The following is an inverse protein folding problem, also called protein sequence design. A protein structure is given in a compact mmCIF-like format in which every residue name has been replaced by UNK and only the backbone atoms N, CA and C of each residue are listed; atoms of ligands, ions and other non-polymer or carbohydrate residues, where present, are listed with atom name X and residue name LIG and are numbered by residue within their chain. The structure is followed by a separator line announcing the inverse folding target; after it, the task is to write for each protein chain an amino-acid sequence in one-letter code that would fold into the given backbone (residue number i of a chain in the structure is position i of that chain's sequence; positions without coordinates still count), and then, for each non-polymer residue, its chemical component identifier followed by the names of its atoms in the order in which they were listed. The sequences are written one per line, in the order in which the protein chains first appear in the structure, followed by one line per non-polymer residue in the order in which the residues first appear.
data_IF_276381358999
#
_entry.id   IF_276381358999
#
_cell.length_a   1.000
_cell.length_b   1.000
_cell.length_c   1.000
_cell.angle_alpha   90.00
_cell.angle_beta   90.00
_cell.angle_gamma   90.00
#
_symmetry.space_group_name_H-M   'P 1'
#
loop_
_entity.id
_entity.type
_entity.pdbx_description
1 polymer ?
#
# COMPACT_ATOMS: atom_id res chain seq x y z
N UNK A 1 12.74 5.61 -16.11
CA UNK A 1 11.77 4.38 -15.14
C UNK A 1 11.30 3.52 -16.18
N UNK A 2 11.37 3.40 -17.29
CA UNK A 2 10.50 2.55 -18.12
C UNK A 2 11.85 1.13 -17.81
N UNK A 3 13.32 1.11 -17.52
CA UNK A 3 13.53 0.32 -17.75
C UNK A 3 13.86 -0.60 -16.05
N UNK A 4 13.08 -0.21 -15.55
CA UNK A 4 12.66 -1.03 -14.30
C UNK A 4 11.30 -2.24 -14.46
N UNK A 5 11.10 -1.83 -15.32
CA UNK A 5 9.47 -2.63 -15.33
C UNK A 5 9.11 -3.48 -16.68
N UNK A 6 9.88 -4.57 -15.90
CA UNK A 6 9.91 -5.59 -17.76
C UNK A 6 8.87 -6.61 -17.64
N UNK A 7 7.76 -6.67 -18.75
CA UNK A 7 6.78 -7.63 -18.85
C UNK A 7 6.59 -8.48 -18.01
N UNK A 8 7.92 -9.46 -18.44
CA UNK A 8 7.72 -10.90 -17.40
C UNK A 8 8.13 -11.21 -15.87
N UNK A 9 8.43 -9.61 -15.16
CA UNK A 9 8.60 -10.16 -14.11
C UNK A 9 7.63 -9.79 -13.44
N UNK A 10 7.54 -10.28 -11.88
CA UNK A 10 6.43 -10.26 -10.90
C UNK A 10 6.50 -8.94 -9.95
N UNK A 11 5.73 -7.57 -9.78
CA UNK A 11 6.17 -6.60 -9.34
C UNK A 11 5.21 -6.39 -8.06
N UNK A 12 5.43 -6.41 -6.77
CA UNK A 12 5.15 -5.71 -5.97
C UNK A 12 5.50 -4.16 -5.50
N UNK A 13 4.99 -3.40 -6.07
CA UNK A 13 5.29 -1.88 -5.25
C UNK A 13 4.46 -1.25 -4.26
N UNK A 14 5.46 -0.46 -3.65
CA UNK A 14 4.75 0.03 -2.20
C UNK A 14 4.72 1.63 -2.40
N UNK A 15 3.83 2.19 -2.02
CA UNK A 15 3.55 3.96 -2.24
C UNK A 15 3.63 4.50 -0.89
N UNK A 16 5.11 5.42 -1.13
CA UNK A 16 5.09 5.79 0.14
C UNK A 16 6.08 4.94 1.75
N UNK A 17 7.17 4.44 0.70
CA UNK A 17 7.74 3.03 1.40
C UNK A 17 8.63 3.50 2.66
N UNK A 18 8.68 4.78 2.72
CA UNK A 18 9.26 5.47 4.39
C UNK A 18 10.59 5.09 3.92
N UNK A 19 10.90 4.65 5.43
CA UNK A 19 12.63 4.12 5.19
C UNK A 19 12.96 2.51 5.07
N UNK A 20 11.66 2.41 4.12
CA UNK A 20 12.02 1.03 3.39
C UNK A 20 12.39 -0.29 4.04
N UNK A 21 11.91 -0.18 5.65
CA UNK A 21 12.48 -1.28 6.19
C UNK A 21 10.92 -2.65 5.84
N UNK A 22 9.90 -1.93 5.97
CA UNK A 22 9.16 -3.21 5.59
C UNK A 22 8.82 -3.84 4.68
N UNK A 23 9.21 -3.49 3.51
CA UNK A 23 9.52 -3.64 2.17
C UNK A 23 10.52 -4.77 1.76
N UNK A 24 11.90 -4.50 2.70
CA UNK A 24 13.37 -4.87 2.42
C UNK A 24 12.85 -5.75 3.44
N UNK A 25 12.22 -6.19 4.45
CA UNK A 25 12.11 -7.20 5.35
C UNK A 25 11.03 -8.60 4.72
N UNK A 26 9.84 -8.14 3.75
CA UNK A 26 9.29 -8.58 3.23
C UNK A 26 9.72 -9.21 1.85
N UNK A 27 10.89 -8.74 1.12
CA UNK A 27 11.50 -9.03 -0.13
C UNK A 27 12.82 -9.99 0.37
N UNK A 28 12.88 -10.30 2.15
CA UNK A 28 14.23 -11.41 2.32
C UNK A 28 12.97 -12.38 3.13
N UNK A 29 12.20 -12.88 3.24
CA UNK A 29 10.76 -13.68 2.76
C UNK A 29 10.75 -14.63 2.35
N UNK A 30 10.94 -14.03 0.84
CA UNK A 30 10.72 -14.53 -0.17
C UNK A 30 11.87 -15.32 -1.17
N UNK A 31 12.05 -15.65 -0.16
CA UNK A 31 13.81 -15.90 -1.10
C UNK A 31 13.59 -17.21 -2.34
N UNK A 32 12.67 -17.69 -2.15
CA UNK A 32 12.32 -18.58 -3.95
C UNK A 32 11.21 -17.96 -4.75
N UNK A 33 11.14 -16.52 -4.80
CA UNK A 33 9.88 -15.85 -5.40
C UNK A 33 10.60 -15.36 -6.47
N UNK A 34 10.12 -15.15 -7.75
CA UNK A 34 10.43 -14.07 -8.79
C UNK A 34 9.84 -13.05 -8.50
N UNK A 35 9.89 -12.29 -7.33
CA UNK A 35 9.36 -10.93 -6.81
C UNK A 35 10.59 -9.82 -7.49
N UNK A 36 10.00 -8.91 -7.86
CA UNK A 36 10.89 -7.44 -7.72
C UNK A 36 9.75 -6.25 -6.74
N UNK A 37 10.82 -6.43 -5.83
CA UNK A 37 10.10 -5.42 -5.05
C UNK A 37 10.65 -3.80 -5.53
N UNK A 38 9.60 -2.55 -5.42
CA UNK A 38 10.04 -1.51 -5.59
C UNK A 38 9.00 -0.29 -4.80
N UNK A 39 10.00 0.46 -3.57
CA UNK A 39 9.74 1.28 -2.94
C UNK A 39 9.87 2.48 -3.30
N UNK A 40 9.00 2.88 -3.60
CA UNK A 40 8.58 4.81 -3.88
C UNK A 40 8.42 5.84 -2.47
N UNK A 41 9.01 6.57 -2.56
CA UNK A 41 9.31 7.76 -1.35
C UNK A 41 9.93 8.55 -1.73
N UNK A 42 8.84 10.08 -1.61
CA UNK A 42 9.05 11.41 -2.07
C UNK A 42 10.15 12.21 -0.69
N UNK A 43 10.44 11.75 0.37
CA UNK A 43 11.29 11.84 1.14
C UNK A 43 12.26 11.44 0.94
N UNK A 44 13.55 12.38 0.71
CA UNK A 44 14.83 12.11 0.08
C UNK A 44 15.37 11.33 1.52
N UNK A 45 15.60 12.07 2.57
CA UNK A 45 16.01 11.14 3.91
C UNK A 45 15.46 9.72 4.12
N UNK A 46 14.13 9.91 4.07
CA UNK A 46 13.61 8.21 4.36
C UNK A 46 14.23 7.26 2.90
N UNK A 47 14.20 8.05 1.50
CA UNK A 47 14.57 7.09 0.55
C UNK A 47 16.62 6.99 1.00
N UNK A 48 17.28 8.38 1.22
CA UNK A 48 18.25 7.34 1.58
C UNK A 48 18.48 6.54 3.06
N UNK A 49 17.67 5.81 3.40
CA UNK A 49 17.73 5.28 4.62
C UNK A 49 17.12 3.67 4.01
N UNK A 50 16.36 3.78 3.27
CA UNK A 50 15.94 2.73 2.49
C UNK A 50 16.92 2.13 1.57
N UNK A 51 17.65 3.29 1.23
CA UNK A 51 19.17 2.67 0.27
C UNK A 51 19.84 2.07 1.28
N UNK A 52 20.19 2.78 2.54
CA UNK A 52 21.22 1.85 3.01
C UNK A 52 20.53 0.32 3.79
N UNK A 53 19.81 0.44 3.60
CA UNK A 53 19.82 -1.27 3.96
C UNK A 53 19.77 -2.27 2.49
N UNK A 54 20.27 -1.91 1.40
CA UNK A 54 20.44 -3.08 0.50
C UNK A 54 22.23 -2.31 -0.02
N UNK A 55 22.76 -1.49 0.40
CA UNK A 55 24.11 -1.25 0.35
C UNK A 55 24.90 -2.39 0.01
N UNK A 56 24.99 -3.05 1.06
CA UNK A 56 25.65 -4.44 1.55
C UNK A 56 24.93 -5.56 1.12
N UNK A 57 24.04 -6.09 0.69
CA UNK A 57 23.53 -6.98 0.28
C UNK A 57 23.46 -7.22 -1.89
N UNK A 58 23.51 -8.30 -1.55
CA UNK A 58 23.33 -9.24 -3.43
C UNK A 58 22.19 -9.17 -4.03
N UNK A 59 21.26 -8.36 -2.91
CA UNK A 59 19.81 -8.73 -3.33
C UNK A 59 19.01 -7.94 -4.63
N UNK A 60 19.28 -8.66 -5.36
CA UNK A 60 18.74 -7.69 -7.22
C UNK A 60 17.33 -7.79 -7.41
N UNK A 61 16.59 -8.00 -6.49
CA UNK A 61 15.36 -8.04 -6.69
C UNK A 61 14.63 -6.73 -5.93
N UNK A 62 15.36 -5.72 -5.17
CA UNK A 62 14.38 -4.65 -4.29
C UNK A 62 15.17 -3.46 -5.23
N UNK A 63 14.37 -2.21 -4.85
CA UNK A 63 14.51 -1.08 -5.63
C UNK A 63 14.10 -0.19 -4.36
N UNK A 64 14.44 1.02 -4.48
CA UNK A 64 13.52 2.19 -3.63
C UNK A 64 13.97 3.45 -5.08
N UNK A 65 12.92 4.33 -5.36
CA UNK A 65 13.06 5.08 -6.02
C UNK A 65 12.80 6.29 -5.01
N UNK A 66 13.62 7.56 -5.34
CA UNK A 66 13.03 8.81 -5.03
C UNK A 66 12.40 9.68 -6.12
N UNK A 67 10.74 9.48 -5.51
CA UNK A 67 10.19 9.97 -6.95
C UNK A 67 8.75 10.24 -6.16
N UNK A 68 8.03 10.98 -7.10
CA UNK A 68 6.14 11.33 -6.27
C UNK A 68 5.63 9.66 -7.19
N UNK A 69 4.88 9.03 -6.43
CA UNK A 69 4.70 7.76 -6.57
C UNK A 69 3.32 8.05 -7.67
N UNK A 70 2.61 9.27 -7.39
CA UNK A 70 1.44 9.82 -8.41
C UNK A 70 2.03 9.47 -10.05
N UNK A 71 3.31 10.61 -10.07
CA UNK A 71 4.06 10.70 -11.26
C UNK A 71 4.29 8.90 -11.81
N UNK A 72 4.79 8.10 -11.17
CA UNK A 72 5.84 7.16 -11.24
C UNK A 72 4.35 6.02 -11.73
N UNK A 73 3.22 5.69 -11.01
CA UNK A 73 2.33 5.23 -11.07
C UNK A 73 1.80 5.46 -12.54
N UNK A 74 1.45 6.62 -12.79
CA UNK A 74 0.69 7.07 -13.96
C UNK A 74 1.72 6.50 -14.98
N UNK A 75 2.65 6.51 -15.65
CA UNK A 75 4.17 6.84 -16.63
C UNK A 75 3.67 4.96 -16.12
N UNK A 76 3.79 4.19 -15.29
CA UNK A 76 4.01 2.75 -15.68
C UNK A 76 2.71 1.90 -16.74
N UNK A 77 3.31 1.27 -17.30
CA UNK A 77 2.89 0.40 -18.46
C UNK A 77 1.38 -0.39 -17.54
N UNK A 78 0.38 -0.55 -18.34
CA UNK A 78 -0.93 -0.92 -17.46
C UNK A 78 -0.57 -2.64 -17.78
N UNK A 79 -1.22 -3.63 -16.93
CA UNK A 79 -1.36 -4.82 -16.41
C UNK A 79 0.10 -5.46 -16.44
N UNK A 80 1.07 -4.90 -15.30
CA UNK A 80 2.45 -5.34 -15.13
C UNK A 80 2.25 -5.43 -13.76
N UNK A 81 1.92 -4.88 -13.01
CA UNK A 81 2.01 -4.98 -11.53
C UNK A 81 1.25 -5.97 -10.64
N UNK A 82 1.60 -7.04 -9.96
CA UNK A 82 1.03 -8.46 -9.60
C UNK A 82 0.34 -7.84 -8.25
N UNK A 83 1.41 -6.57 -6.73
CA UNK A 83 0.75 -6.12 -6.14
C UNK A 83 0.94 -4.53 -5.86
N UNK A 84 -0.02 -3.99 -5.40
CA UNK A 84 0.46 -2.42 -4.34
C UNK A 84 0.47 -2.65 -3.23
N UNK A 85 1.36 -2.33 -2.54
CA UNK A 85 1.34 -1.80 -1.10
C UNK A 85 0.98 -0.57 -0.94
N UNK A 86 -0.32 -0.07 -0.18
CA UNK A 86 -0.61 0.96 0.49
C UNK A 86 -0.52 1.25 1.91
N UNK A 87 0.35 1.73 2.57
CA UNK A 87 0.46 1.07 4.20
C UNK A 87 0.47 2.39 4.58
N UNK A 88 -0.82 2.84 5.41
CA UNK A 88 -1.23 3.79 6.37
C UNK A 88 -0.58 5.13 5.20
N UNK A 89 -1.71 4.95 4.29
CA UNK A 89 -1.64 6.28 3.34
C UNK A 89 -2.23 7.90 4.32
N UNK A 90 -1.67 8.98 3.83
CA UNK A 90 -1.75 9.98 4.09
C UNK A 90 -3.53 9.93 3.72
N UNK A 91 -4.34 10.89 4.92
CA UNK A 91 -5.70 10.99 4.35
C UNK A 91 -6.16 11.38 2.98
N UNK A 92 -5.11 12.15 2.50
CA UNK A 92 -5.21 12.80 1.15
C UNK A 92 -5.59 11.89 0.40
N UNK A 93 -4.96 10.56 0.49
CA UNK A 93 -5.11 9.13 -0.47
C UNK A 93 -6.26 8.25 -0.04
N UNK A 94 -6.82 8.27 0.92
CA UNK A 94 -7.71 7.44 1.68
C UNK A 94 -9.14 7.78 2.33
N UNK A 95 -9.08 9.23 3.06
CA UNK A 95 -9.94 9.92 3.38
C UNK A 95 -10.90 10.10 2.83
N UNK A 96 -12.41 10.54 3.91
CA UNK A 96 -13.74 10.51 3.32
C UNK A 96 -13.88 12.00 2.61
N UNK A 97 -12.98 13.10 3.06
CA UNK A 97 -13.40 14.60 2.60
C UNK A 97 -12.50 14.26 1.81
N UNK A 98 -11.84 14.01 0.96
CA UNK A 98 -11.00 14.15 -0.71
C UNK A 98 -11.56 12.61 -1.12
N UNK A 99 -12.71 11.89 -0.77
CA UNK A 99 -12.52 10.69 -1.74
C UNK A 99 -12.70 11.39 -3.30
N UNK A 100 -13.56 12.72 -3.71
CA UNK A 100 -13.77 12.54 -4.84
C UNK A 100 -11.55 12.96 -6.27
N UNK A 101 -10.96 13.75 -5.30
CA UNK A 101 -9.57 13.26 -5.40
C UNK A 101 -8.83 12.20 -5.63
N UNK A 102 -8.47 11.53 -4.33
CA UNK A 102 -7.82 9.97 -4.39
C UNK A 102 -8.58 9.01 -5.35
N UNK A 103 -9.73 8.93 -5.52
CA UNK A 103 -10.47 7.90 -6.03
C UNK A 103 -9.87 7.61 -7.54
N UNK A 104 -9.13 8.66 -8.57
CA UNK A 104 -8.08 8.47 -9.53
C UNK A 104 -7.38 7.70 -9.19
N UNK A 105 -6.42 8.00 -8.24
CA UNK A 105 -5.32 7.28 -8.13
C UNK A 105 -5.50 5.78 -8.25
N UNK A 106 -6.80 5.25 -7.03
CA UNK A 106 -6.75 3.62 -7.09
C UNK A 106 -7.60 3.65 -8.56
N UNK A 107 -8.16 3.81 -9.68
CA UNK A 107 -8.17 3.70 -10.91
C UNK A 107 -6.97 3.34 -11.63
N UNK A 108 -6.74 4.38 -11.56
CA UNK A 108 -4.75 4.32 -12.12
C UNK A 108 -4.26 2.52 -11.77
N UNK A 109 -3.94 2.76 -10.10
CA UNK A 109 -3.59 1.71 -9.79
C UNK A 109 -4.29 0.29 -10.36
N UNK A 110 -5.45 0.27 -10.47
CA UNK A 110 -6.47 -1.23 -10.91
C UNK A 110 -5.89 -1.23 -12.49
N UNK A 111 -5.45 -0.28 -13.27
CA UNK A 111 -5.47 -0.70 -14.46
C UNK A 111 -3.89 -0.83 -14.68
N UNK A 112 -3.10 -0.66 -13.87
CA UNK A 112 -1.44 -0.98 -13.50
C UNK A 112 -1.57 -2.45 -13.23
N UNK A 113 -2.59 -3.07 -12.46
CA UNK A 113 -2.56 -4.22 -11.65
C UNK A 113 -3.02 -5.24 -13.02
N UNK A 114 -2.06 -6.14 -12.64
CA UNK A 114 -2.25 -7.45 -13.96
C UNK A 114 -3.92 -8.36 -13.37
N UNK A 115 -4.35 -8.86 -14.23
CA UNK A 115 -5.42 -9.85 -13.65
C UNK A 115 -4.84 -10.60 -12.50
N UNK A 116 -6.31 -10.69 -11.58
CA UNK A 116 -6.42 -10.94 -10.44
C UNK A 116 -5.03 -10.79 -9.21
N UNK A 117 -4.32 -8.94 -10.20
CA UNK A 117 -3.44 -8.47 -9.08
C UNK A 117 -4.17 -7.71 -7.98
N UNK A 118 -3.06 -7.72 -6.38
CA UNK A 118 -3.78 -7.26 -6.03
C UNK A 118 -3.39 -5.75 -5.49
N UNK A 119 -4.41 -4.96 -4.77
CA UNK A 119 -4.37 -4.06 -3.86
C UNK A 119 -4.28 -4.40 -2.32
N UNK A 120 -3.16 -4.13 -1.35
CA UNK A 120 -2.72 -4.37 -0.59
C UNK A 120 -3.30 -3.01 0.55
N UNK A 121 -4.35 -2.47 1.25
CA UNK A 121 -4.89 -1.30 2.08
C UNK A 121 -4.30 -1.71 3.35
N UNK A 122 -3.36 -1.23 4.48
CA UNK A 122 -3.73 -0.91 5.77
C UNK A 122 -3.68 0.52 6.24
N UNK A 123 -4.56 0.77 6.67
CA UNK A 123 -5.31 1.85 6.91
C UNK A 123 -5.72 2.15 8.24
N UNK A 124 -6.44 3.31 8.97
CA UNK A 124 -6.40 3.64 9.90
C UNK A 124 -7.45 4.48 10.64
N UNK A 125 -8.40 4.69 11.29
CA UNK A 125 -9.58 5.32 11.65
C UNK A 125 -9.10 5.62 12.97
N UNK A 126 -9.65 7.30 13.21
CA UNK A 126 -9.28 7.70 14.46
C UNK A 126 -10.69 9.29 14.66
N UNK A 127 -11.04 9.19 15.27
CA UNK A 127 -12.10 9.87 15.66
C UNK A 127 -11.50 11.85 15.59
N UNK A 128 -11.79 13.04 15.32
CA UNK A 128 -11.81 14.19 15.32
C UNK A 128 -11.00 14.85 16.46
N UNK A 129 -12.16 14.32 17.37
CA UNK A 129 -11.78 14.50 18.77
C UNK A 129 -10.54 13.80 19.62
N UNK A 130 -9.70 12.88 18.79
CA UNK A 130 -8.83 11.53 19.59
C UNK A 130 -9.29 11.35 20.44
N UNK A 131 -9.98 10.72 20.91
CA UNK A 131 -11.25 10.30 21.66
C UNK A 131 -10.99 8.70 21.52
N UNK A 132 -11.36 7.57 22.24
CA UNK A 132 -11.73 6.12 22.06
C UNK A 132 -12.74 6.65 21.19
N UNK A 133 -12.16 5.38 19.98
CA UNK A 133 -13.24 4.87 18.72
C UNK A 133 -14.35 4.59 19.36
N UNK A 134 -15.58 4.88 18.69
CA UNK A 134 -16.62 3.61 19.35
C UNK A 134 -17.03 2.83 18.29
N UNK A 135 -17.32 1.44 18.67
CA UNK A 135 -17.53 0.51 17.62
C UNK A 135 -18.32 1.15 16.44
N UNK A 136 -19.42 1.35 16.63
CA UNK A 136 -20.51 1.82 15.59
C UNK A 136 -19.81 3.30 14.33
N UNK A 137 -19.34 3.94 15.02
CA UNK A 137 -18.29 4.64 13.97
C UNK A 137 -17.12 4.16 12.90
N UNK A 138 -16.38 3.21 13.58
CA UNK A 138 -15.26 2.44 12.93
C UNK A 138 -16.36 1.37 12.47
N UNK A 139 -17.60 0.82 12.05
CA UNK A 139 -18.25 -0.15 11.55
C UNK A 139 -19.12 0.88 10.33
N UNK A 140 -19.01 1.69 10.55
CA UNK A 140 -19.74 2.89 9.28
C UNK A 140 -18.47 3.44 8.35
N UNK A 141 -17.33 3.70 8.62
CA UNK A 141 -16.38 4.04 8.23
C UNK A 141 -15.88 2.95 7.38
N UNK A 142 -15.47 1.75 7.93
CA UNK A 142 -15.20 0.42 7.46
C UNK A 142 -16.61 0.08 6.45
N UNK A 143 -17.16 0.34 6.59
CA UNK A 143 -18.46 -0.21 5.44
C UNK A 143 -18.62 0.58 4.28
N UNK A 144 -18.34 2.32 4.36
CA UNK A 144 -18.21 3.01 3.53
C UNK A 144 -17.16 2.57 2.69
N UNK A 145 -15.75 2.15 3.24
CA UNK A 145 -14.40 2.38 2.54
C UNK A 145 -14.49 0.81 1.79
N UNK A 146 -15.31 -0.45 2.06
CA UNK A 146 -15.54 -1.56 1.25
C UNK A 146 -16.08 -1.03 0.26
N UNK A 147 -17.49 -0.89 0.54
CA UNK A 147 -18.00 0.04 -0.89
C UNK A 147 -17.27 1.06 -1.59
N UNK A 148 -16.42 1.84 -1.34
CA UNK A 148 -16.03 2.64 -1.78
C UNK A 148 -15.18 1.99 -2.90
N UNK A 149 -13.95 0.75 -2.40
CA UNK A 149 -13.25 0.29 -3.20
C UNK A 149 -14.31 -0.99 -4.02
N UNK A 150 -15.18 -1.42 -3.84
CA UNK A 150 -15.96 -1.92 -4.75
C UNK A 150 -16.55 -1.48 -5.69
N UNK A 151 -16.82 -0.03 -5.68
CA UNK A 151 -17.56 0.98 -7.08
C UNK A 151 -16.14 1.17 -7.73
N UNK A 152 -15.11 0.48 -7.25
CA UNK A 152 -13.83 1.06 -8.04
C UNK A 152 -13.09 -0.23 -8.36
N UNK A 153 -13.80 -1.17 -8.68
CA UNK A 153 -13.96 -2.28 -9.18
C UNK A 153 -12.80 -3.55 -8.69
N UNK A 154 -12.92 -3.05 -7.56
CA UNK A 154 -11.89 -4.11 -6.64
C UNK A 154 -12.93 -5.39 -5.81
N UNK A 155 -12.53 -6.61 -5.56
CA UNK A 155 -13.35 -7.34 -4.66
C UNK A 155 -12.62 -7.96 -3.22
N UNK A 156 -13.39 -8.07 -2.38
CA UNK A 156 -12.47 -8.25 -1.01
C UNK A 156 -11.77 -9.69 -0.67
N UNK A 157 -10.96 -9.84 -0.83
CA UNK A 157 -10.68 -11.11 -0.12
C UNK A 157 -9.88 -11.43 0.91
N UNK A 158 -9.32 -10.35 1.85
CA UNK A 158 -8.98 -10.40 3.44
C UNK A 158 -9.73 -9.22 4.10
N UNK A 159 -10.17 -9.19 5.48
CA UNK A 159 -10.33 -8.51 5.97
C UNK A 159 -10.12 -8.81 7.90
N UNK A 160 -9.19 -7.39 7.89
CA UNK A 160 -8.53 -8.14 9.33
C UNK A 160 -8.63 -6.92 10.22
N UNK A 161 -9.50 -6.70 11.20
CA UNK A 161 -9.57 -5.58 11.95
C UNK A 161 -8.78 -5.85 13.07
N UNK A 162 -7.49 -5.34 12.89
CA UNK A 162 -6.15 -5.53 13.49
C UNK A 162 -5.18 -5.42 12.87
N UNK A 163 -3.80 -5.04 13.46
CA UNK A 163 -2.38 -5.07 13.07
C UNK A 163 -1.82 -6.20 11.99
N UNK A 164 -1.70 -6.12 10.99
CA UNK A 164 -1.03 -6.99 9.88
C UNK A 164 0.42 -7.54 10.36
N UNK A 165 0.43 -8.65 10.64
CA UNK A 165 2.01 -9.92 11.35
C UNK A 165 2.92 -8.94 9.96
N UNK A 166 2.28 -9.03 8.61
CA UNK A 166 3.47 -8.99 7.82
C UNK A 166 3.71 -7.39 7.11
N UNK A 167 2.79 -7.19 7.45
CA UNK A 167 2.82 -5.32 7.21
C UNK A 167 3.30 -4.01 8.25
N UNK A 168 3.98 -5.09 8.74
CA UNK A 168 4.45 -3.97 9.79
C UNK A 168 5.93 -2.79 9.67
N UNK A 169 5.02 -1.22 9.11
CA UNK A 169 5.91 -0.59 9.20
C UNK A 169 5.99 0.31 10.31
N UNK A 170 7.18 1.41 10.68
CA UNK A 170 7.46 2.27 11.60
C UNK A 170 6.27 2.91 12.26
N UNK A 171 5.28 3.53 11.19
CA UNK A 171 4.01 3.70 11.79
C UNK A 171 2.64 3.05 12.37
N UNK A 172 2.47 1.78 11.67
CA UNK A 172 2.38 0.50 11.96
C UNK A 172 2.61 0.30 13.57
N UNK A 173 3.94 0.37 14.02
CA UNK A 173 4.21 -0.30 15.07
C UNK A 173 3.71 0.92 16.39
N UNK A 174 3.69 2.10 15.81
CA UNK A 174 3.22 3.21 16.83
C UNK A 174 1.70 3.52 16.39
N UNK A 175 1.01 3.06 16.10
CA UNK A 175 -0.17 3.38 15.82
C UNK A 175 -1.06 2.01 16.56
N UNK A 176 -0.53 1.25 16.50
CA UNK A 176 -0.60 -0.16 17.44
C UNK A 176 -0.68 0.07 18.99
N UNK A 177 -0.08 0.71 19.60
CA UNK A 177 0.21 1.43 21.14
C UNK A 177 -0.99 1.88 21.47
N UNK A 178 -1.82 2.29 20.77
CA UNK A 178 -3.42 2.98 21.24
C UNK A 178 -4.36 2.57 20.45
N UNK A 179 -5.00 1.30 20.58
CA UNK A 179 -5.83 0.86 20.16
C UNK A 179 -7.23 1.74 20.64
N UNK A 180 -7.40 2.47 21.50
CA UNK A 180 -8.56 2.57 22.02
C UNK A 180 -9.23 3.46 20.69
N UNK A 181 -8.30 4.57 20.23
CA UNK A 181 -8.22 5.32 19.79
C UNK A 181 -7.88 5.54 18.22
N UNK A 182 -6.90 4.30 17.69
CA UNK A 182 -6.60 4.07 16.68
C UNK A 182 -7.21 2.87 16.26
N UNK A 183 -7.44 2.72 15.32
CA UNK A 183 -8.41 1.38 15.00
C UNK A 183 -7.69 1.40 13.73
N UNK A 184 -7.29 0.23 13.59
CA UNK A 184 -5.94 -0.42 12.25
C UNK A 184 -7.05 -1.28 11.85
N UNK A 185 -6.64 -0.97 10.09
CA UNK A 185 -7.56 -2.27 9.33
C UNK A 185 -6.74 -3.11 8.00
N UNK A 186 -6.89 -3.36 7.88
CA UNK A 186 -6.34 -4.65 6.84
C UNK A 186 -6.74 -5.51 5.52
N UNK A 187 -7.12 -4.80 4.33
CA UNK A 187 -7.81 -4.92 3.32
C UNK A 187 -7.08 -5.64 2.67
N UNK A 188 -7.00 -6.90 2.07
CA UNK A 188 -6.45 -7.60 0.61
C UNK A 188 -7.36 -7.41 -0.51
N UNK A 189 -7.49 -6.71 -1.46
CA UNK A 189 -8.37 -6.45 -2.49
C UNK A 189 -8.17 -6.91 -4.01
N UNK A 190 -9.04 -7.37 -4.48
CA UNK A 190 -8.00 -7.72 -5.91
C UNK A 190 -8.97 -7.37 -7.11
N UNK A 191 -8.25 -6.99 -7.99
CA UNK A 191 -8.42 -6.59 -9.07
C UNK A 191 -10.06 -7.58 -9.67
N UNK A 192 -11.37 -7.06 -9.78
CA UNK A 192 -12.19 -7.87 -10.35
C UNK A 192 -12.07 -7.84 -12.24
N UNK A 193 -12.45 -9.20 -12.18
CA UNK A 193 -12.60 -9.54 -13.85
C UNK A 193 -13.59 -8.52 -14.32
N UNK A 194 -13.28 -7.86 -15.03
CA UNK A 194 -14.32 -6.97 -16.02
C UNK A 194 -15.54 -8.17 -16.60
N UNK A 195 -17.05 -7.95 -16.15
CA UNK A 195 -17.95 -9.43 -16.37
C UNK A 195 -18.11 -8.72 -17.87
#
# INVERSE_FOLDING_TARGET
MKDIFLKNREYIVELGSGDGRMLFDLSCTNLTGNYYYVGIEIDHKLHKQSLSLILNKRNDNIYFLNDDFEEVVYNLPDRTINTFLCILPHPNYIGIEREYEWKNLYLTLREKLKQNGKLVLVTEYTNELLSPVLLEEFQTWKKWLLTTFAMLGFHLIKLQDDVPSLYISNYVRKFKQDPDRIKILLLELEKSRNR
#
